data_IF_718950465304
#
_entry.id   IF_718950465304
#
_cell.length_a   1.000
_cell.length_b   1.000
_cell.length_c   1.000
_cell.angle_alpha   90.00
_cell.angle_beta   90.00
_cell.angle_gamma   90.00
#
_symmetry.space_group_name_H-M   'P 1'
#
loop_
_entity.id
_entity.type
_entity.pdbx_description
1 polymer ?
#
# COMPACT_ATOMS: atom_id res chain seq x y z
N UNK A 1 -9.83 -21.63 -21.02
CA UNK A 1 -10.86 -21.65 -19.70
C UNK A 1 -9.81 -21.04 -18.60
N UNK A 2 -9.98 -20.23 -17.94
CA UNK A 2 -8.56 -19.77 -16.79
C UNK A 2 -8.97 -20.95 -15.89
N UNK A 3 -7.80 -21.62 -15.47
CA UNK A 3 -8.19 -22.83 -14.44
C UNK A 3 -9.00 -21.85 -13.42
N UNK A 4 -7.98 -20.93 -12.79
CA UNK A 4 -8.76 -20.12 -11.69
C UNK A 4 -10.07 -19.81 -11.47
N UNK A 5 -10.66 -19.07 -12.49
CA UNK A 5 -11.80 -18.44 -12.62
C UNK A 5 -12.76 -20.24 -12.66
N UNK A 6 -12.53 -21.36 -13.05
CA UNK A 6 -12.90 -22.42 -12.88
C UNK A 6 -13.06 -23.10 -11.16
N UNK A 7 -12.13 -22.95 -10.76
CA UNK A 7 -11.93 -22.99 -8.98
C UNK A 7 -13.05 -22.29 -8.56
N UNK A 8 -13.02 -20.89 -8.84
CA UNK A 8 -13.98 -19.76 -8.42
C UNK A 8 -15.17 -20.45 -8.48
N UNK A 9 -15.84 -20.69 -9.69
CA UNK A 9 -16.81 -21.08 -9.98
C UNK A 9 -17.58 -22.86 -9.11
N UNK A 10 -16.15 -23.36 -8.90
CA UNK A 10 -16.43 -24.56 -8.25
C UNK A 10 -16.52 -24.50 -7.04
N UNK A 11 -16.27 -23.93 -6.40
CA UNK A 11 -16.64 -22.80 -4.94
C UNK A 11 -17.83 -22.35 -4.77
N UNK A 12 -18.06 -21.21 -5.53
CA UNK A 12 -18.97 -21.25 -5.65
C UNK A 12 -20.75 -22.09 -5.70
N UNK A 13 -20.71 -23.09 -6.58
CA UNK A 13 -21.31 -23.95 -6.46
C UNK A 13 -21.31 -24.93 -4.76
N UNK A 14 -20.21 -24.93 -4.50
CA UNK A 14 -20.59 -25.23 -3.49
C UNK A 14 -20.92 -24.97 -2.07
N UNK A 15 -20.86 -23.50 -1.83
CA UNK A 15 -21.49 -22.79 -1.40
C UNK A 15 -23.04 -22.90 -1.64
N UNK A 16 -23.48 -22.58 -2.32
CA UNK A 16 -24.58 -22.72 -3.04
C UNK A 16 -25.38 -24.25 -2.58
N UNK A 17 -24.64 -25.36 -2.08
CA UNK A 17 -25.12 -26.43 -2.23
C UNK A 17 -25.40 -26.27 -0.35
N UNK A 18 -24.03 -26.18 0.40
CA UNK A 18 -24.15 -25.66 2.27
C UNK A 18 -25.37 -25.05 2.42
N UNK A 19 -24.93 -24.00 1.65
CA UNK A 19 -26.54 -22.92 1.63
C UNK A 19 -28.15 -24.18 2.01
N UNK A 20 -28.28 -24.95 0.44
CA UNK A 20 -29.72 -25.38 0.54
C UNK A 20 -29.52 -26.47 1.63
N UNK A 21 -28.59 -27.30 2.24
CA UNK A 21 -28.34 -27.71 3.15
C UNK A 21 -28.90 -27.17 4.82
N UNK A 22 -28.30 -25.51 4.99
CA UNK A 22 -28.63 -25.27 5.55
C UNK A 22 -30.16 -24.63 5.54
N UNK A 23 -30.83 -24.18 4.83
CA UNK A 23 -32.25 -24.03 4.50
C UNK A 23 -33.22 -25.15 5.47
N UNK A 24 -32.51 -25.96 4.38
CA UNK A 24 -33.44 -27.75 5.25
C UNK A 24 -33.39 -28.10 6.87
N UNK A 25 -32.36 -27.78 7.35
CA UNK A 25 -32.04 -28.06 8.52
C UNK A 25 -32.70 -27.19 9.34
N UNK A 26 -32.62 -25.21 8.76
CA UNK A 26 -33.61 -24.85 9.55
C UNK A 26 -34.90 -24.89 9.42
N UNK A 27 -35.79 -25.17 8.40
CA UNK A 27 -36.47 -25.65 8.12
C UNK A 27 -37.28 -26.99 9.05
N UNK A 28 -36.41 -27.91 8.99
CA UNK A 28 -36.79 -28.89 10.17
C UNK A 28 -36.67 -28.32 11.39
N UNK A 29 -35.95 -27.70 12.06
CA UNK A 29 -35.94 -27.33 13.36
C UNK A 29 -36.73 -26.14 13.73
N UNK A 30 -37.89 -25.48 12.85
CA UNK A 30 -38.67 -24.31 12.74
C UNK A 30 -39.90 -25.14 12.57
N UNK A 31 -39.65 -26.58 12.38
CA UNK A 31 -41.02 -27.81 12.50
C UNK A 31 -41.17 -28.77 13.46
N UNK A 32 -39.86 -29.09 14.41
CA UNK A 32 -40.03 -29.13 15.43
C UNK A 32 -39.80 -28.25 16.89
N UNK A 33 -39.42 -27.12 16.92
CA UNK A 33 -39.57 -26.57 17.83
C UNK A 33 -40.81 -26.71 18.16
N UNK A 34 -41.94 -25.56 17.47
CA UNK A 34 -43.36 -25.93 18.24
C UNK A 34 -43.87 -27.43 18.78
N UNK A 35 -43.32 -28.29 18.71
CA UNK A 35 -44.07 -29.69 18.54
C UNK A 35 -43.21 -30.10 19.71
N UNK A 36 -41.76 -29.83 20.05
CA UNK A 36 -41.42 -29.69 21.58
C UNK A 36 -41.59 -28.98 22.81
N UNK A 37 -42.46 -27.77 22.59
CA UNK A 37 -42.76 -27.09 23.36
C UNK A 37 -44.34 -27.69 23.66
N UNK A 38 -45.08 -28.48 22.84
CA UNK A 38 -46.34 -29.08 23.77
C UNK A 38 -45.77 -30.28 23.61
N UNK A 39 -44.45 -31.08 23.70
CA UNK A 39 -44.30 -32.20 24.43
C UNK A 39 -44.66 -33.14 23.66
N UNK A 40 -44.78 -32.75 21.73
CA UNK A 40 -45.46 -33.88 21.33
C UNK A 40 -44.30 -33.95 20.53
N UNK A 41 -42.94 -34.19 21.12
CA UNK A 41 -41.65 -34.68 20.29
C UNK A 41 -40.66 -34.89 21.64
N UNK A 42 -39.79 -35.85 21.26
CA UNK A 42 -38.65 -35.61 22.19
C UNK A 42 -37.22 -34.67 22.26
N UNK A 43 -37.35 -33.70 23.76
CA UNK A 43 -36.63 -33.30 23.59
C UNK A 43 -35.03 -33.58 22.92
N UNK A 44 -34.67 -35.13 22.93
CA UNK A 44 -33.59 -35.67 22.01
C UNK A 44 -33.70 -35.24 20.36
N UNK A 45 -34.96 -35.41 20.10
CA UNK A 45 -35.41 -34.94 18.72
C UNK A 45 -35.01 -33.15 18.47
N UNK A 46 -35.18 -32.67 19.32
CA UNK A 46 -35.24 -31.22 19.34
C UNK A 46 -33.61 -30.60 18.87
N UNK A 47 -32.52 -31.47 20.31
CA UNK A 47 -31.59 -31.66 20.31
C UNK A 47 -30.56 -31.50 18.66
N UNK A 48 -30.74 -33.00 18.68
CA UNK A 48 -30.59 -33.50 17.14
C UNK A 48 -30.59 -32.58 15.99
N UNK A 49 -31.93 -31.98 16.25
CA UNK A 49 -32.17 -30.65 15.34
C UNK A 49 -31.77 -29.44 14.78
N UNK A 50 -31.07 -29.21 16.64
CA UNK A 50 -30.45 -27.93 16.75
C UNK A 50 -29.17 -27.92 16.31
N UNK A 51 -28.20 -29.29 16.63
CA UNK A 51 -27.25 -29.89 16.20
C UNK A 51 -27.08 -30.01 14.46
N UNK A 52 -27.97 -30.56 13.95
CA UNK A 52 -27.66 -30.31 12.56
C UNK A 52 -27.83 -28.96 11.59
N UNK A 53 -28.53 -28.12 12.35
CA UNK A 53 -28.72 -26.53 11.74
C UNK A 53 -27.38 -26.08 12.38
N UNK A 54 -26.14 -26.46 13.61
CA UNK A 54 -25.05 -25.84 13.97
C UNK A 54 -24.19 -26.18 13.25
N UNK A 55 -24.41 -27.71 12.93
CA UNK A 55 -23.45 -28.38 11.84
C UNK A 55 -23.55 -27.59 10.24
N UNK A 56 -24.70 -27.50 9.76
CA UNK A 56 -24.82 -26.63 8.24
C UNK A 56 -24.67 -25.53 8.76
N UNK A 57 -24.78 -24.49 9.58
CA UNK A 57 -24.23 -23.54 9.26
C UNK A 57 -22.42 -23.77 9.34
N UNK A 58 -21.58 -24.25 10.21
CA UNK A 58 -20.61 -24.46 10.03
C UNK A 58 -19.49 -24.55 8.95
N UNK A 59 -20.50 -25.82 8.19
CA UNK A 59 -20.69 -26.12 6.90
C UNK A 59 -20.31 -24.65 5.75
N UNK A 60 -21.41 -24.60 6.23
CA UNK A 60 -21.45 -23.24 5.16
C UNK A 60 -20.50 -22.19 5.47
N UNK A 61 -20.24 -21.95 6.47
CA UNK A 61 -18.89 -20.90 6.51
C UNK A 61 -17.49 -21.07 6.66
N UNK A 62 -17.09 -22.57 6.42
CA UNK A 62 -15.93 -23.10 5.71
C UNK A 62 -15.99 -23.57 3.93
N UNK A 63 -16.98 -23.59 3.21
CA UNK A 63 -17.86 -23.30 2.25
C UNK A 63 -17.60 -21.69 1.82
N UNK A 64 -17.56 -21.24 2.75
CA UNK A 64 -17.37 -19.63 2.17
C UNK A 64 -16.11 -19.03 2.34
N UNK A 65 -15.01 -19.94 3.55
CA UNK A 65 -14.08 -19.50 3.50
C UNK A 65 -13.26 -20.29 2.33
N UNK A 66 -13.43 -21.92 1.67
CA UNK A 66 -12.88 -21.95 0.72
C UNK A 66 -13.06 -21.14 -0.88
N UNK A 67 -14.34 -20.50 -1.28
CA UNK A 67 -14.65 -19.66 -1.41
C UNK A 67 -13.38 -18.39 -1.73
N UNK A 68 -13.37 -17.78 -0.38
CA UNK A 68 -12.62 -16.72 -0.52
C UNK A 68 -11.49 -17.03 -0.82
N UNK A 69 -11.07 -18.05 -0.30
CA UNK A 69 -9.21 -18.36 -0.79
C UNK A 69 -9.17 -19.11 -2.48
N UNK A 70 -9.74 -18.85 -2.82
CA UNK A 70 -10.42 -19.37 -4.66
C UNK A 70 -10.31 -17.77 -5.18
N UNK A 71 -10.88 -16.75 -4.82
CA UNK A 71 -10.97 -15.31 -4.88
C UNK A 71 -9.76 -14.66 -4.82
N UNK A 72 -9.21 -15.28 -3.39
CA UNK A 72 -7.82 -14.74 -3.03
C UNK A 72 -6.81 -14.98 -4.42
N UNK A 73 -6.40 -16.14 -4.70
CA UNK A 73 -5.67 -16.90 -5.47
C UNK A 73 -6.15 -16.60 -7.34
N UNK A 74 -7.08 -15.82 -7.57
CA UNK A 74 -7.80 -15.53 -8.84
C UNK A 74 -7.33 -13.92 -8.89
N UNK A 75 -7.34 -13.46 -7.38
CA UNK A 75 -6.59 -12.20 -7.19
C UNK A 75 -5.60 -11.84 -7.52
N UNK A 76 -4.43 -12.44 -7.21
CA UNK A 76 -2.71 -12.74 -7.26
C UNK A 76 -2.38 -12.80 -8.60
N UNK A 77 -3.59 -13.33 -9.77
CA UNK A 77 -3.49 -13.61 -11.02
C UNK A 77 -3.46 -11.90 -11.75
N UNK A 78 -3.89 -10.64 -10.97
CA UNK A 78 -4.07 -9.62 -11.57
C UNK A 78 -3.29 -9.00 -11.08
N UNK A 79 -1.95 -8.26 -11.49
CA UNK A 79 -1.10 -7.27 -10.76
C UNK A 79 -2.25 -5.55 -11.06
N UNK A 80 -2.32 -4.85 -9.96
CA UNK A 80 -2.40 -3.67 -9.76
C UNK A 80 -1.29 -2.63 -9.37
N UNK A 81 -1.10 -1.47 -9.76
CA UNK A 81 -0.11 -0.81 -9.29
C UNK A 81 -0.40 -0.07 -8.30
N UNK A 82 0.13 -0.45 -7.10
CA UNK A 82 0.10 0.24 -5.47
C UNK A 82 -0.47 1.72 -5.26
N UNK A 83 0.03 2.34 -6.55
CA UNK A 83 0.17 4.11 -6.84
C UNK A 83 -0.20 4.44 -7.39
N UNK A 84 -0.87 5.67 -7.91
CA UNK A 84 -1.04 6.42 -9.15
C UNK A 84 0.36 7.26 -9.54
N UNK A 85 0.94 6.30 -10.55
CA UNK A 85 1.98 7.20 -11.19
C UNK A 85 2.31 6.78 -12.94
N UNK A 86 3.66 6.86 -13.14
CA UNK A 86 4.29 6.47 -14.60
C UNK A 86 4.71 5.14 -14.58
N UNK A 87 4.03 4.44 -15.27
CA UNK A 87 4.93 2.96 -15.61
C UNK A 87 6.11 3.08 -16.23
N UNK A 88 7.17 2.61 -16.07
CA UNK A 88 8.33 2.63 -16.55
C UNK A 88 8.76 0.95 -17.47
N UNK A 89 9.86 0.73 -18.08
CA UNK A 89 9.96 -0.28 -19.13
C UNK A 89 9.24 -1.46 -18.45
N UNK A 90 9.04 -2.52 -19.11
CA UNK A 90 8.70 -3.75 -18.94
C UNK A 90 9.68 -4.47 -19.01
N UNK A 91 9.95 -4.91 -17.53
CA UNK A 91 11.19 -5.92 -17.09
C UNK A 91 11.24 -7.39 -18.20
N UNK A 92 9.66 -8.03 -17.80
CA UNK A 92 9.34 -9.43 -18.14
C UNK A 92 8.33 -9.26 -19.08
N UNK A 93 8.41 -10.40 -20.59
CA UNK A 93 7.48 -10.18 -21.09
C UNK A 93 6.65 -11.32 -20.76
N UNK A 94 5.35 -11.43 -22.00
CA UNK A 94 4.70 -12.80 -21.74
C UNK A 94 5.11 -14.17 -22.49
N UNK A 95 4.93 -15.20 -21.61
CA UNK A 95 5.66 -16.15 -21.98
C UNK A 95 6.98 -16.36 -20.73
N UNK A 96 7.61 -15.25 -19.93
CA UNK A 96 8.66 -15.42 -19.50
C UNK A 96 8.40 -15.96 -17.82
N UNK A 97 9.23 -16.83 -17.34
CA UNK A 97 8.92 -17.42 -15.88
C UNK A 97 9.41 -16.26 -15.11
N UNK A 98 7.93 -15.72 -14.55
CA UNK A 98 8.15 -14.30 -13.17
C UNK A 98 8.14 -15.31 -12.18
N UNK A 99 9.21 -16.36 -11.14
CA UNK A 99 8.86 -16.95 -9.91
C UNK A 99 9.12 -15.86 -8.57
N UNK A 100 9.02 -16.28 -7.16
CA UNK A 100 9.74 -15.42 -6.43
C UNK A 100 11.08 -16.02 -6.16
N UNK A 101 11.58 -17.23 -6.28
CA UNK A 101 12.63 -18.11 -6.11
C UNK A 101 13.53 -18.41 -7.11
N UNK A 102 14.53 -18.46 -7.26
CA UNK A 102 15.87 -17.94 -6.48
C UNK A 102 16.04 -16.50 -6.23
N UNK A 103 15.58 -16.08 -7.41
CA UNK A 103 15.59 -14.14 -8.28
C UNK A 103 14.13 -13.60 -8.36
N UNK A 104 13.68 -12.95 -7.36
CA UNK A 104 11.94 -12.29 -7.99
C UNK A 104 11.97 -11.43 -9.01
N UNK A 105 11.48 -11.64 -9.75
CA UNK A 105 11.55 -10.45 -10.74
C UNK A 105 10.92 -8.98 -10.74
N UNK A 106 11.55 -8.08 -10.73
CA UNK A 106 10.79 -6.99 -11.03
C UNK A 106 10.35 -6.90 -12.23
N UNK A 107 8.75 -6.58 -12.18
CA UNK A 107 8.18 -6.65 -13.58
C UNK A 107 8.03 -4.91 -14.36
N UNK A 108 7.76 -4.29 -13.76
CA UNK A 108 7.46 -2.72 -13.70
C UNK A 108 7.72 -1.89 -12.61
N UNK A 109 8.39 -0.97 -12.39
CA UNK A 109 8.80 0.17 -11.63
C UNK A 109 6.65 1.12 -11.77
N UNK A 110 6.89 1.67 -10.81
CA UNK A 110 5.62 3.02 -11.10
C UNK A 110 6.57 3.67 -10.15
N UNK A 111 6.43 5.16 -10.93
CA UNK A 111 7.58 6.39 -9.79
C UNK A 111 5.86 7.37 -10.11
N UNK A 112 5.85 7.65 -9.03
CA UNK A 112 5.10 9.07 -8.78
C UNK A 112 5.58 10.09 -9.05
N UNK A 113 5.43 10.89 -9.93
CA UNK A 113 6.27 12.56 -10.47
C UNK A 113 5.48 13.42 -9.85
N UNK A 114 4.44 13.41 -9.06
CA UNK A 114 3.90 14.88 -8.94
C UNK A 114 4.89 15.79 -8.21
N UNK A 115 5.83 15.02 -7.03
CA UNK A 115 6.60 15.74 -6.12
C UNK A 115 7.76 14.78 -6.63
N UNK A 116 8.55 15.46 -6.62
CA UNK A 116 10.65 15.07 -6.50
C UNK A 116 11.20 15.39 -5.35
N UNK A 117 12.05 14.29 -4.81
CA UNK A 117 12.83 14.39 -4.09
C UNK A 117 14.18 14.32 -4.24
N UNK A 118 14.58 15.81 -3.86
CA UNK A 118 16.24 16.03 -4.31
C UNK A 118 16.88 15.46 -2.74
N UNK A 119 17.79 14.96 -3.05
CA UNK A 119 19.06 15.03 -2.15
C UNK A 119 20.35 15.58 -2.34
N UNK A 120 21.36 16.11 -1.70
CA UNK A 120 22.30 17.12 -1.64
C UNK A 120 22.93 16.83 -0.51
N UNK A 121 24.41 17.08 -0.67
CA UNK A 121 25.32 17.31 0.66
C UNK A 121 25.31 18.47 1.07
N UNK A 122 25.51 18.49 2.36
CA UNK A 122 26.06 19.80 2.84
C UNK A 122 27.06 19.79 3.91
N UNK A 123 28.35 20.49 3.43
CA UNK A 123 29.02 20.35 4.26
C UNK A 123 29.54 20.86 5.79
N UNK A 124 30.41 20.07 6.56
CA UNK A 124 29.55 20.95 8.03
C UNK A 124 30.05 21.75 8.25
N UNK A 125 31.18 22.53 7.58
CA UNK A 125 31.05 24.17 7.81
C UNK A 125 30.24 24.95 7.24
N UNK A 126 29.93 23.97 6.08
CA UNK A 126 28.12 25.41 5.61
C UNK A 126 27.11 25.06 6.75
N UNK A 127 26.99 23.63 6.92
CA UNK A 127 25.71 23.27 7.89
C UNK A 127 25.94 24.76 9.26
N UNK A 128 27.18 24.08 9.96
CA UNK A 128 28.05 25.45 11.35
C UNK A 128 27.18 26.44 11.02
N UNK A 129 27.46 27.05 9.54
CA UNK A 129 27.58 28.59 9.34
C UNK A 129 25.72 28.87 9.09
N UNK A 130 25.03 28.05 8.54
CA UNK A 130 23.49 27.99 8.38
C UNK A 130 22.69 27.72 9.96
N UNK A 131 23.26 26.93 10.67
CA UNK A 131 22.59 26.35 12.08
C UNK A 131 22.96 28.11 12.92
N UNK A 132 24.09 28.45 12.99
CA UNK A 132 24.29 29.42 13.49
C UNK A 132 23.59 30.83 13.25
N UNK A 133 23.65 31.22 11.91
CA UNK A 133 22.56 32.03 11.46
C UNK A 133 20.91 32.10 11.81
N UNK A 134 20.36 30.98 11.64
CA UNK A 134 18.66 30.46 12.12
C UNK A 134 19.22 30.43 13.79
N UNK A 135 20.19 30.00 14.58
CA UNK A 135 19.91 30.23 16.23
C UNK A 135 20.12 31.81 16.62
N UNK A 136 20.62 32.79 15.41
CA UNK A 136 21.30 34.26 15.75
C UNK A 136 19.64 35.01 15.78
N UNK A 137 18.81 34.73 14.34
CA UNK A 137 17.41 34.88 14.11
C UNK A 137 16.58 34.44 15.43
N UNK A 138 16.32 33.42 15.67
CA UNK A 138 15.53 33.01 16.90
C UNK A 138 15.36 33.40 17.98
N UNK A 139 16.78 33.88 18.45
CA UNK A 139 17.34 34.46 20.11
C UNK A 139 17.21 36.03 19.41
N UNK A 140 17.00 36.80 18.71
CA UNK A 140 16.43 38.32 18.48
C UNK A 140 15.15 38.21 18.32
N UNK A 141 14.07 37.06 18.46
CA UNK A 141 12.35 37.34 19.01
C UNK A 141 11.70 37.93 17.74
N UNK A 142 12.69 37.85 16.53
CA UNK A 142 12.60 38.89 14.99
C UNK A 142 10.96 37.31 14.96
N UNK A 143 9.62 38.02 15.19
CA UNK A 143 8.81 37.21 14.30
C UNK A 143 8.89 36.47 13.18
N UNK A 144 8.87 35.00 13.82
CA UNK A 144 9.11 34.10 12.63
C UNK A 144 7.86 33.95 11.54
N UNK A 145 8.19 35.30 10.84
CA UNK A 145 7.29 35.43 10.03
C UNK A 145 7.77 34.05 9.32
N UNK A 146 6.85 33.21 8.43
CA UNK A 146 6.89 31.69 7.94
C UNK A 146 7.63 31.89 6.43
N UNK A 147 8.66 32.29 6.60
CA UNK A 147 10.11 32.39 5.79
C UNK A 147 11.09 31.30 5.85
N UNK A 148 10.39 29.86 5.89
CA UNK A 148 10.61 29.12 5.32
C UNK A 148 12.20 29.14 4.45
N UNK A 149 12.95 28.31 4.92
CA UNK A 149 14.38 28.03 4.18
C UNK A 149 14.20 28.04 3.03
N UNK A 150 14.41 28.99 1.59
CA UNK A 150 13.73 28.82 0.02
C UNK A 150 15.13 27.72 -0.41
N UNK A 151 14.47 26.83 -0.76
CA UNK A 151 15.88 26.17 -1.69
C UNK A 151 14.91 26.17 -3.05
N UNK A 152 16.13 26.75 -4.04
CA UNK A 152 16.08 26.79 -5.18
C UNK A 152 16.58 25.45 -5.67
N UNK A 153 16.21 25.30 -7.11
CA UNK A 153 16.63 23.92 -7.81
C UNK A 153 17.44 24.96 -9.15
N UNK A 154 18.61 24.30 -10.01
CA UNK A 154 19.34 24.81 -11.06
C UNK A 154 18.71 23.72 -11.86
N UNK A 155 18.31 23.59 -12.65
CA UNK A 155 18.33 22.27 -13.67
C UNK A 155 19.45 22.05 -14.49
N UNK A 156 19.51 21.08 -15.11
CA UNK A 156 20.95 21.05 -15.49
C UNK A 156 21.42 21.61 -17.15
N UNK A 157 20.00 21.73 -17.65
CA UNK A 157 20.50 22.91 -18.74
C UNK A 157 20.56 24.58 -17.97
N UNK A 158 20.86 24.93 -16.58
CA UNK A 158 21.54 26.41 -15.88
C UNK A 158 20.02 27.07 -15.71
N UNK A 159 18.79 26.48 -16.01
CA UNK A 159 17.67 27.25 -15.66
C UNK A 159 17.06 26.73 -14.55
N UNK A 160 16.98 27.95 -13.65
CA UNK A 160 16.34 28.01 -12.16
C UNK A 160 14.67 27.17 -12.62
N UNK A 161 14.10 26.59 -11.49
CA UNK A 161 13.25 25.99 -11.43
C UNK A 161 11.91 26.94 -10.87
N UNK A 162 11.20 26.84 -11.69
CA UNK A 162 9.91 28.00 -10.98
C UNK A 162 9.38 27.70 -9.69
N UNK A 163 9.56 26.45 -9.35
CA UNK A 163 8.90 25.71 -8.07
C UNK A 163 10.33 25.67 -6.96
N UNK A 164 9.26 26.35 -5.87
CA UNK A 164 10.24 26.48 -4.55
C UNK A 164 10.19 24.93 -3.69
N UNK A 165 11.40 24.53 -3.25
CA UNK A 165 11.19 23.28 -2.66
C UNK A 165 11.45 23.63 -1.05
N UNK A 166 10.88 22.83 -0.16
CA UNK A 166 10.70 22.31 0.95
C UNK A 166 11.47 21.64 1.24
N UNK A 167 12.16 21.62 2.68
CA UNK A 167 13.20 20.77 3.29
C UNK A 167 12.20 19.82 4.10
N UNK A 168 12.35 18.24 3.55
CA UNK A 168 12.26 17.59 4.35
C UNK A 168 12.58 16.78 5.76
N UNK A 169 14.30 16.93 5.23
CA UNK A 169 14.74 16.02 6.21
C UNK A 169 16.49 16.50 6.04
N UNK A 170 16.74 16.56 7.68
CA UNK A 170 18.36 16.81 7.70
C UNK A 170 19.01 15.50 8.28
N UNK A 171 19.98 14.81 7.47
CA UNK A 171 20.65 13.65 8.46
C UNK A 171 21.67 14.19 10.09
N UNK A 172 20.89 13.50 10.79
CA UNK A 172 21.14 13.64 12.43
C UNK A 172 22.96 13.54 12.31
N UNK A 173 23.82 11.98 11.47
CA UNK A 173 24.87 12.20 11.38
C UNK A 173 25.45 12.84 10.24
N UNK A 174 26.86 13.57 10.41
CA UNK A 174 27.89 13.82 9.50
C UNK A 174 28.57 12.17 8.64
N UNK A 175 28.82 12.45 7.62
CA UNK A 175 29.50 11.19 6.57
C UNK A 175 30.54 11.37 7.24
N UNK A 176 31.54 11.04 8.16
CA UNK A 176 32.84 11.28 8.44
C UNK A 176 33.78 10.46 7.36
N UNK A 177 33.79 9.55 6.36
CA UNK A 177 34.46 9.88 5.06
C UNK A 177 34.56 10.99 3.97
N UNK A 178 33.31 11.76 3.85
CA UNK A 178 32.85 12.93 3.51
C UNK A 178 33.11 14.32 4.52
N UNK A 179 32.84 14.15 5.24
CA UNK A 179 32.51 15.67 6.68
C UNK A 179 31.44 16.46 5.83
N UNK A 180 30.25 15.65 5.40
CA UNK A 180 29.64 15.76 4.38
C UNK A 180 28.09 15.42 5.27
N UNK A 181 27.10 16.17 5.26
CA UNK A 181 25.25 15.89 6.11
C UNK A 181 24.65 15.84 4.61
N UNK A 182 23.43 14.52 4.66
CA UNK A 182 22.88 14.47 3.37
C UNK A 182 21.20 15.46 4.11
N UNK A 183 21.09 15.99 3.18
CA UNK A 183 20.17 16.94 3.16
C UNK A 183 19.09 16.79 2.19
N UNK A 184 17.54 16.66 2.22
CA UNK A 184 16.62 15.75 1.35
C UNK A 184 15.67 17.05 1.58
N UNK A 185 14.97 17.44 0.25
CA UNK A 185 14.18 18.29 -0.22
C UNK A 185 13.11 18.03 -0.85
N UNK A 186 11.73 18.27 -0.77
CA UNK A 186 10.82 17.71 -2.29
C UNK A 186 10.27 19.40 -2.82
N UNK A 187 10.35 18.90 -4.14
CA UNK A 187 9.91 19.67 -5.21
C UNK A 187 8.71 19.59 -5.48
N UNK A 188 8.05 20.71 -5.66
CA UNK A 188 6.16 20.11 -6.76
C UNK A 188 6.69 19.80 -7.86
N UNK A 189 6.12 18.88 -8.68
CA UNK A 189 6.61 18.87 -10.02
C UNK A 189 4.67 18.31 -10.99
N UNK A 190 4.33 19.30 -11.21
CA UNK A 190 2.92 19.37 -11.54
C UNK A 190 2.87 19.11 -13.32
N UNK A 191 4.09 20.05 -13.78
CA UNK A 191 4.78 19.46 -15.22
C UNK A 191 5.44 17.95 -15.66
N UNK A 192 5.38 17.45 -14.34
CA UNK A 192 6.44 16.55 -14.58
C UNK A 192 7.34 16.41 -15.55
N UNK A 193 8.48 17.59 -15.45
CA UNK A 193 9.80 17.93 -16.26
C UNK A 193 10.89 17.18 -15.65
N UNK A 194 10.74 17.29 -13.89
CA UNK A 194 11.93 16.43 -13.50
C UNK A 194 11.50 14.70 -13.21
N UNK A 195 12.82 14.17 -13.46
CA UNK A 195 12.51 12.86 -14.02
C UNK A 195 13.27 12.01 -12.52
N UNK A 196 13.33 11.32 -11.73
CA UNK A 196 14.03 10.59 -11.02
C UNK A 196 15.45 10.25 -11.96
N UNK A 197 16.51 10.09 -11.37
CA UNK A 197 18.33 10.09 -11.86
C UNK A 197 18.69 11.25 -12.69
N UNK A 198 17.52 12.67 -12.51
CA UNK A 198 18.52 14.04 -12.69
C UNK A 198 19.32 14.18 -12.29
N UNK A 199 20.68 14.95 -12.66
CA UNK A 199 21.07 15.84 -11.82
C UNK A 199 20.94 17.38 -11.46
N UNK A 200 20.48 18.27 -10.71
CA UNK A 200 20.49 19.42 -10.53
C UNK A 200 21.33 20.35 -9.41
N UNK A 201 21.10 21.27 -9.10
CA UNK A 201 22.27 22.28 -8.39
C UNK A 201 21.25 22.72 -7.19
N UNK A 202 21.62 22.72 -6.22
CA UNK A 202 20.51 23.22 -4.93
C UNK A 202 21.33 24.42 -4.49
N UNK A 203 20.33 25.96 -4.36
CA UNK A 203 20.41 26.71 -3.75
C UNK A 203 20.07 27.01 -2.67
N UNK A 204 20.25 27.63 -1.86
CA UNK A 204 19.92 27.51 -0.49
C UNK A 204 20.01 29.45 -0.20
N UNK A 205 18.93 30.38 -0.19
CA UNK A 205 18.74 31.45 0.81
C UNK A 205 19.02 31.24 1.85
N UNK A 206 19.63 31.81 2.46
CA UNK A 206 19.65 32.07 3.85
C UNK A 206 19.56 33.27 4.59
#
# INVERSE_FOLDING_TARGET
>A
PDPLLQEVAAQTSMVAQAQTVLVQAESDLERIKPLAEISAVSEQELSMATSQRDAAISGLEAAKANLNIANLNLGYAKMYAPIEGIIGKTLAREGEFVGKDPNPVILNTVSQLRSVRVQFFLSEGNYLRVAKAYMDRTNRKIEASDETIHIELILADGALYNHKGKMDFIDRNVDPSTGAILIQASFPNPDRLIRPGQFARVKVKI
#
